data_IF_938709448413
#
_entry.id   IF_938709448413
#
_cell.length_a   1.000
_cell.length_b   1.000
_cell.length_c   1.000
_cell.angle_alpha   90.00
_cell.angle_beta   90.00
_cell.angle_gamma   90.00
#
_symmetry.space_group_name_H-M   'P 1'
#
loop_
_entity.id
_entity.type
_entity.pdbx_description
1 polymer ?
#
# COMPACT_ATOMS: atom_id res chain seq x y z
N UNK A 1 -6.51 -14.19 18.60
CA UNK A 1 -7.70 -13.72 18.41
C UNK A 1 -8.69 -14.61 18.78
N UNK A 2 -8.91 -16.26 18.43
CA UNK A 2 -9.88 -17.00 19.43
C UNK A 2 -10.43 -17.10 20.96
N UNK A 3 -9.54 -16.50 21.66
CA UNK A 3 -9.42 -16.91 23.07
C UNK A 3 -10.42 -15.50 23.53
N UNK A 4 -10.08 -14.23 22.97
CA UNK A 4 -10.78 -12.86 23.78
C UNK A 4 -11.85 -12.91 23.06
N UNK A 5 -12.05 -13.54 21.64
CA UNK A 5 -13.27 -13.08 20.51
C UNK A 5 -14.38 -14.13 21.75
N UNK A 6 -13.64 -15.16 22.14
CA UNK A 6 -15.03 -16.65 22.67
C UNK A 6 -15.50 -15.93 24.22
N UNK A 7 -14.52 -14.92 24.55
CA UNK A 7 -14.38 -14.64 26.23
C UNK A 7 -15.36 -13.15 25.91
N UNK A 8 -15.34 -12.33 25.42
CA UNK A 8 -16.59 -10.89 24.86
C UNK A 8 -17.77 -11.64 24.93
N UNK A 9 -18.16 -12.57 24.34
CA UNK A 9 -19.59 -13.11 24.10
C UNK A 9 -19.83 -14.09 25.21
N UNK A 10 -18.76 -14.34 25.73
CA UNK A 10 -19.84 -15.24 27.41
C UNK A 10 -19.48 -14.04 28.60
N UNK A 11 -20.89 -13.64 28.97
CA UNK A 11 -20.95 -12.94 30.20
C UNK A 11 -20.65 -13.04 31.35
N UNK A 12 -20.12 -14.14 31.42
CA UNK A 12 -18.85 -14.58 32.80
C UNK A 12 -17.16 -14.70 32.56
N UNK A 13 -17.30 -14.26 31.67
CA UNK A 13 -15.48 -14.08 31.53
C UNK A 13 -15.42 -12.71 31.32
N UNK A 14 -14.02 -12.82 32.28
CA UNK A 14 -13.71 -11.27 32.95
C UNK A 14 -12.39 -11.21 31.99
N UNK A 15 -13.31 -10.41 30.25
CA UNK A 15 -12.25 -9.99 29.44
C UNK A 15 -11.22 -8.89 29.99
N UNK A 16 -11.67 -7.71 30.66
CA UNK A 16 -10.30 -7.33 31.15
C UNK A 16 -8.65 -7.94 31.80
N UNK A 17 -9.45 -9.00 32.59
CA UNK A 17 -7.73 -9.67 33.31
C UNK A 17 -7.56 -10.65 32.41
N UNK A 18 -7.69 -11.08 30.90
CA UNK A 18 -7.27 -11.76 30.52
C UNK A 18 -6.80 -10.67 28.78
N UNK A 19 -7.35 -9.41 28.76
CA UNK A 19 -6.73 -9.02 28.41
C UNK A 19 -5.13 -8.23 29.05
N UNK A 20 -5.42 -7.98 30.09
CA UNK A 20 -3.90 -7.62 31.02
C UNK A 20 -2.80 -8.63 30.95
N UNK A 21 -3.36 -9.95 31.07
CA UNK A 21 -2.57 -11.05 31.12
C UNK A 21 -1.81 -11.15 29.20
N UNK A 22 -2.45 -10.75 28.24
CA UNK A 22 -2.41 -10.80 26.81
C UNK A 22 -1.41 -9.89 26.37
N UNK A 23 -1.71 -8.56 27.42
CA UNK A 23 -0.77 -7.79 26.96
C UNK A 23 0.71 -7.65 27.85
N UNK A 24 0.71 -8.45 29.30
CA UNK A 24 1.69 -8.77 29.62
C UNK A 24 2.60 -9.55 29.24
N UNK A 25 1.98 -10.82 28.46
CA UNK A 25 2.54 -11.58 27.88
C UNK A 25 3.39 -11.11 26.45
N UNK A 26 2.77 -10.32 25.51
CA UNK A 26 3.61 -9.48 24.84
C UNK A 26 4.81 -8.49 25.48
N UNK A 27 4.74 -7.80 26.42
CA UNK A 27 5.57 -7.36 26.98
C UNK A 27 6.74 -8.28 27.42
N UNK A 28 6.31 -9.40 27.80
CA UNK A 28 7.68 -10.35 28.81
C UNK A 28 8.30 -10.75 27.52
N UNK A 29 7.40 -11.04 26.30
CA UNK A 29 8.11 -11.87 25.24
C UNK A 29 8.52 -11.28 24.38
N UNK A 30 8.45 -10.09 23.73
CA UNK A 30 8.21 -9.63 22.35
C UNK A 30 8.84 -8.33 22.68
N UNK A 31 7.75 -7.12 23.45
CA UNK A 31 8.17 -5.93 23.43
C UNK A 31 9.61 -5.18 23.64
N UNK A 32 10.54 -6.12 24.62
CA UNK A 32 11.58 -5.93 24.85
C UNK A 32 12.35 -5.61 23.85
N UNK A 33 12.29 -6.25 22.05
CA UNK A 33 12.83 -6.95 21.58
C UNK A 33 13.31 -5.49 21.09
N UNK A 34 14.32 -5.12 20.49
CA UNK A 34 15.02 -3.87 19.99
C UNK A 34 14.31 -3.87 18.33
N UNK A 35 14.23 -5.12 17.74
CA UNK A 35 12.97 -5.02 16.71
C UNK A 35 11.31 -4.80 16.63
N UNK A 36 11.09 -4.76 18.09
CA UNK A 36 9.63 -4.38 18.13
C UNK A 36 9.29 -2.74 17.98
N UNK A 37 8.28 -2.48 17.32
CA UNK A 37 8.13 -1.15 17.02
C UNK A 37 7.70 -0.38 18.84
N UNK A 38 8.37 0.80 18.76
CA UNK A 38 8.64 1.34 19.85
C UNK A 38 8.52 3.26 19.45
N UNK A 39 7.92 4.11 20.18
CA UNK A 39 7.94 5.32 20.42
C UNK A 39 7.75 6.06 21.68
N UNK A 40 9.14 7.11 21.44
CA UNK A 40 9.31 8.03 22.68
C UNK A 40 9.71 6.53 23.83
N UNK A 41 10.14 5.38 23.20
CA UNK A 41 10.79 4.62 24.63
C UNK A 41 9.30 3.83 24.89
N UNK A 42 8.43 4.09 24.26
CA UNK A 42 7.00 3.02 24.78
C UNK A 42 6.74 2.13 23.45
N UNK A 43 6.69 0.88 23.95
CA UNK A 43 5.50 -0.84 23.08
C UNK A 43 4.85 0.01 22.52
N UNK A 44 4.40 -0.03 20.87
CA UNK A 44 3.29 0.19 20.06
C UNK A 44 2.23 -0.98 19.81
N UNK A 45 1.29 -0.59 20.21
CA UNK A 45 0.25 -2.00 20.51
C UNK A 45 -1.08 -1.71 19.34
N UNK A 46 -1.70 -1.90 18.36
CA UNK A 46 -2.40 -1.99 17.75
C UNK A 46 -3.71 -2.91 17.78
N UNK A 47 -4.72 -2.38 18.14
CA UNK A 47 -6.02 -2.36 18.50
C UNK A 47 -7.06 -2.79 17.52
N UNK A 48 -6.95 -4.06 16.28
CA UNK A 48 -7.75 -4.30 15.33
C UNK A 48 -9.33 -4.10 15.41
N UNK A 49 -10.06 -5.40 16.27
CA UNK A 49 -11.29 -5.58 15.71
C UNK A 49 -11.76 -6.09 17.33
N UNK A 50 -11.53 -5.02 18.39
CA UNK A 50 -11.98 -5.58 19.85
C UNK A 50 -13.52 -4.77 19.91
N UNK A 51 -14.55 -6.26 20.52
CA UNK A 51 -15.65 -5.26 20.96
C UNK A 51 -15.18 -4.49 22.63
N UNK A 52 -14.87 -3.50 22.44
CA UNK A 52 -14.16 -2.87 23.77
C UNK A 52 -14.72 -1.83 24.65
N UNK A 53 -16.17 -2.18 24.29
CA UNK A 53 -17.67 -2.04 25.45
C UNK A 53 -16.98 -2.38 26.91
N UNK A 54 -16.97 -3.73 26.67
CA UNK A 54 -16.70 -4.35 28.51
C UNK A 54 -15.69 -4.28 28.96
N UNK A 55 -14.67 -3.60 28.46
CA UNK A 55 -13.12 -3.54 28.76
C UNK A 55 -12.91 -2.36 29.64
N UNK A 56 -12.70 -2.72 30.91
CA UNK A 56 -12.29 -1.31 31.79
C UNK A 56 -10.69 -0.76 31.69
N UNK A 57 -10.59 0.20 30.53
CA UNK A 57 -9.44 0.61 30.01
C UNK A 57 -8.52 1.28 31.21
N UNK A 58 -9.16 1.92 32.30
CA UNK A 58 -8.44 2.21 33.22
C UNK A 58 -7.53 1.27 33.78
N UNK A 59 -8.52 0.20 34.26
CA UNK A 59 -7.70 -0.82 35.18
C UNK A 59 -6.53 -1.56 34.38
N UNK A 60 -6.95 -1.66 33.07
CA UNK A 60 -5.75 -1.54 31.66
C UNK A 60 -4.51 -1.42 32.22
N UNK A 61 -4.95 -0.14 31.96
CA UNK A 61 -3.61 0.98 31.92
C UNK A 61 -2.68 0.87 33.49
N UNK A 62 -3.42 0.50 34.67
CA UNK A 62 -2.98 0.47 35.96
C UNK A 62 -2.11 -0.96 35.74
N UNK A 63 -2.56 -1.89 34.88
CA UNK A 63 -1.66 -3.42 35.07
C UNK A 63 -0.95 -3.69 34.22
N UNK A 64 -1.01 -2.85 33.07
CA UNK A 64 -0.12 -3.16 31.77
C UNK A 64 1.55 -3.02 32.22
N UNK A 65 2.24 -3.70 32.00
CA UNK A 65 3.70 -3.37 31.86
C UNK A 65 3.65 -2.20 30.72
N UNK A 66 5.04 -2.17 30.87
CA UNK A 66 6.01 -1.11 29.64
C UNK A 66 4.97 0.25 29.22
N UNK A 67 4.45 0.27 29.81
CA UNK A 67 3.16 1.59 29.72
C UNK A 67 3.60 1.68 28.04
N UNK A 68 2.65 0.61 27.19
CA UNK A 68 2.46 0.97 25.62
C UNK A 68 1.62 2.31 25.68
N UNK A 69 1.66 2.02 24.44
CA UNK A 69 0.71 3.34 23.46
C UNK A 69 -0.12 2.02 22.45
N UNK A 70 -1.63 2.46 23.31
CA UNK A 70 -2.59 2.27 23.13
C UNK A 70 -3.36 2.56 21.50
N UNK A 71 -3.24 1.83 20.58
CA UNK A 71 -3.66 2.78 18.93
C UNK A 71 -5.10 1.68 18.08
N UNK A 72 -5.38 2.64 18.64
CA UNK A 72 -7.15 1.72 18.04
C UNK A 72 -7.80 1.76 16.64
N UNK A 73 -8.44 1.03 15.73
CA UNK A 73 -8.87 1.32 14.48
C UNK A 73 -9.97 2.44 14.73
N UNK A 74 -10.19 3.06 13.60
CA UNK A 74 -10.99 3.89 12.72
C UNK A 74 -11.24 5.19 13.66
N UNK A 75 -11.85 6.23 13.05
CA UNK A 75 -11.30 7.62 14.00
C UNK A 75 -12.25 7.96 15.22
N UNK A 76 -13.48 7.18 15.87
CA UNK A 76 -14.02 6.66 16.96
C UNK A 76 -13.01 6.80 17.98
N UNK A 77 -12.16 6.22 17.52
CA UNK A 77 -10.59 5.93 18.76
C UNK A 77 -10.22 6.93 18.91
N UNK A 78 -10.14 8.59 18.67
CA UNK A 78 -9.58 9.49 19.01
C UNK A 78 -10.48 10.05 20.27
N UNK A 79 -11.72 9.46 20.35
CA UNK A 79 -12.73 9.55 21.66
C UNK A 79 -12.23 8.62 22.60
N UNK A 80 -11.83 7.74 22.27
CA UNK A 80 -12.07 6.76 23.81
C UNK A 80 -11.10 6.56 24.75
N UNK A 81 -11.46 6.67 25.80
CA UNK A 81 -10.76 6.63 27.11
C UNK A 81 -9.87 5.85 26.88
N UNK A 82 -7.92 5.99 27.78
CA UNK A 82 -7.17 5.64 27.72
C UNK A 82 -6.21 5.16 25.99
N UNK A 83 -6.95 5.87 24.98
CA UNK A 83 -6.51 5.99 23.85
C UNK A 83 -5.22 6.68 23.74
N UNK A 84 -3.98 5.86 23.48
CA UNK A 84 -2.85 7.28 22.70
C UNK A 84 -3.15 7.63 20.99
N UNK A 85 -3.66 7.16 20.25
CA UNK A 85 -4.21 7.25 19.22
C UNK A 85 -5.21 6.02 18.24
N UNK A 86 -5.26 6.64 16.51
CA UNK A 86 -5.67 5.72 16.36
C UNK A 86 -5.22 5.53 14.69
N UNK A 87 -5.44 4.19 14.32
CA UNK A 87 -5.44 4.39 13.06
C UNK A 87 -6.78 3.83 12.08
N UNK A 88 -6.62 3.94 10.71
CA UNK A 88 -7.80 4.28 9.48
C UNK A 88 -7.40 2.91 9.07
N UNK A 89 -8.26 1.96 8.49
CA UNK A 89 -8.22 0.97 7.29
C UNK A 89 -8.58 1.31 6.41
N UNK A 90 -8.97 -0.05 5.72
CA UNK A 90 -9.68 0.10 4.47
C UNK A 90 -11.00 0.67 4.31
N UNK A 91 -11.60 1.65 3.33
CA UNK A 91 -12.73 1.67 3.79
C UNK A 91 -13.22 0.70 2.23
N UNK A 92 -14.01 0.06 2.99
CA UNK A 92 -15.13 -1.26 2.28
C UNK A 92 -16.09 -1.18 2.19
N UNK A 93 -16.92 0.43 2.44
CA UNK A 93 -18.68 0.47 2.11
C UNK A 93 -19.40 0.54 1.05
N UNK A 94 -18.53 -0.56 -0.51
CA UNK A 94 -18.90 -1.15 -1.24
C UNK A 94 -19.12 0.04 -1.76
N UNK A 95 -19.00 1.46 -2.06
CA UNK A 95 -19.52 2.26 -2.64
C UNK A 95 -18.35 2.36 -4.06
N UNK A 96 -18.28 2.55 -4.79
CA UNK A 96 -17.65 2.72 -6.12
C UNK A 96 -17.05 4.38 -6.64
N UNK A 97 -17.74 5.30 -5.57
CA UNK A 97 -17.33 6.79 -5.83
C UNK A 97 -16.37 7.38 -5.32
N UNK A 98 -15.54 7.81 -6.07
CA UNK A 98 -14.93 8.43 -5.42
C UNK A 98 -14.54 9.33 -4.55
N UNK A 99 -15.61 10.46 -4.27
CA UNK A 99 -16.01 11.28 -3.15
C UNK A 99 -16.17 10.65 -2.12
N UNK A 100 -16.79 9.62 -2.16
CA UNK A 100 -16.51 8.70 -0.83
C UNK A 100 -15.25 8.30 0.62
N UNK A 101 -13.93 8.50 -0.85
CA UNK A 101 -12.52 8.09 -0.76
C UNK A 101 -12.08 9.51 0.39
N UNK A 102 -12.67 10.49 0.21
CA UNK A 102 -12.59 11.86 0.07
C UNK A 102 -12.90 12.03 1.88
N UNK A 103 -14.45 11.76 1.42
CA UNK A 103 -15.13 12.23 2.67
C UNK A 103 -14.30 11.25 4.14
N UNK A 104 -13.89 9.94 3.66
CA UNK A 104 -13.55 8.91 4.75
C UNK A 104 -12.34 9.49 5.21
N UNK A 105 -11.59 10.02 4.25
CA UNK A 105 -9.93 10.46 4.73
C UNK A 105 -10.52 11.94 5.84
N UNK A 106 -10.97 12.49 5.03
CA UNK A 106 -11.49 13.94 5.89
C UNK A 106 -12.03 13.78 7.36
N UNK A 107 -12.55 12.61 7.24
CA UNK A 107 -13.51 12.74 8.47
C UNK A 107 -12.73 12.28 9.57
N UNK A 108 -11.90 10.99 8.80
CA UNK A 108 -10.39 10.36 9.56
C UNK A 108 -9.77 11.78 10.29
N UNK A 109 -8.90 12.59 9.06
CA UNK A 109 -8.05 13.45 9.85
C UNK A 109 -8.57 14.72 10.36
N UNK A 110 -9.57 15.64 9.94
CA UNK A 110 -10.35 16.24 10.81
C UNK A 110 -10.16 16.15 12.31
N UNK A 111 -10.54 14.48 12.72
CA UNK A 111 -10.86 14.08 13.81
C UNK A 111 -9.62 14.10 14.84
N UNK A 112 -8.38 13.27 13.90
CA UNK A 112 -7.34 13.41 14.17
C UNK A 112 -6.49 15.19 14.74
N UNK A 113 -6.71 15.65 13.71
CA UNK A 113 -6.62 17.44 13.83
C UNK A 113 -6.82 17.74 15.44
N UNK A 114 -7.88 17.39 16.00
CA UNK A 114 -8.86 17.71 16.99
C UNK A 114 -7.96 17.86 17.92
N UNK A 115 -7.14 16.70 18.39
CA UNK A 115 -6.35 16.19 19.23
C UNK A 115 -4.95 15.89 19.31
N UNK A 116 -4.24 15.84 20.21
CA UNK A 116 -2.69 15.52 20.30
C UNK A 116 -2.55 14.02 20.36
N UNK A 117 -3.46 13.47 19.97
CA UNK A 117 -2.92 12.16 19.38
C UNK A 117 -2.59 11.60 18.11
N UNK A 118 -2.16 10.29 18.43
CA UNK A 118 -1.02 9.54 17.33
C UNK A 118 -2.36 9.33 16.26
N UNK A 119 -1.39 9.84 15.08
CA UNK A 119 -2.35 9.45 14.00
C UNK A 119 -1.85 8.46 12.54
N UNK A 120 -1.98 6.95 12.94
CA UNK A 120 -1.76 6.59 11.63
C UNK A 120 -2.83 6.40 10.22
N UNK A 121 -2.33 6.84 9.31
CA UNK A 121 -2.74 6.70 7.97
C UNK A 121 -3.12 5.73 7.28
N UNK A 122 -4.18 5.11 6.48
CA UNK A 122 -3.89 3.71 5.77
C UNK A 122 -4.03 4.10 4.08
N UNK A 123 -2.75 3.30 3.67
CA UNK A 123 -3.04 3.14 1.82
C UNK A 123 -3.47 1.75 1.37
N UNK A 124 -3.84 1.87 0.58
CA UNK A 124 -4.15 0.62 0.17
C UNK A 124 -4.88 0.18 -1.36
N UNK A 125 -4.61 -1.01 -2.05
CA UNK A 125 -4.80 -0.71 -3.93
C UNK A 125 -6.10 -1.39 -4.19
N UNK A 126 -7.09 -1.55 -3.13
CA UNK A 126 -8.35 -1.58 -3.41
C UNK A 126 -8.72 -2.54 -2.51
N UNK A 127 -9.79 -3.41 -2.30
CA UNK A 127 -10.52 -4.41 -1.22
C UNK A 127 -11.58 -5.90 -1.43
N UNK A 128 -11.10 -6.48 -2.20
CA UNK A 128 -11.99 -7.64 -2.56
C UNK A 128 -12.37 -8.87 -1.65
N UNK A 129 -13.24 -8.98 -0.31
CA UNK A 129 -13.91 -10.14 0.10
C UNK A 129 -14.50 -11.42 -0.76
N UNK A 130 -14.63 -11.10 -1.89
CA UNK A 130 -15.48 -12.12 -1.79
C UNK A 130 -15.05 -13.80 -2.16
N UNK A 131 -13.93 -13.88 -1.94
CA UNK A 131 -13.21 -15.48 -1.75
C UNK A 131 -12.86 -15.83 -0.25
N UNK A 132 -13.38 -14.94 0.61
CA UNK A 132 -12.88 -15.10 1.90
C UNK A 132 -14.12 -16.07 2.50
N UNK A 133 -14.45 -17.36 3.28
CA UNK A 133 -15.46 -17.89 3.94
C UNK A 133 -16.45 -17.39 4.85
N UNK A 134 -16.05 -16.29 5.46
CA UNK A 134 -16.77 -14.93 5.88
C UNK A 134 -17.28 -13.78 4.93
N UNK A 135 -17.28 -14.24 4.04
CA UNK A 135 -17.31 -12.53 3.14
C UNK A 135 -19.00 -12.05 3.06
N UNK A 136 -19.04 -10.94 3.23
CA UNK A 136 -20.45 -10.02 3.03
C UNK A 136 -20.08 -9.54 1.56
N UNK A 137 -19.73 -9.93 0.85
CA UNK A 137 -19.63 -9.44 -0.85
C UNK A 137 -18.85 -8.06 -1.23
N UNK A 138 -18.16 -7.54 -0.16
CA UNK A 138 -17.66 -6.19 -0.25
C UNK A 138 -16.42 -5.88 -1.90
N UNK A 139 -16.57 -4.71 -2.07
CA UNK A 139 -15.61 -4.85 -2.81
C UNK A 139 -15.42 -3.39 -3.35
N UNK A 140 -14.00 -2.73 -3.45
CA UNK A 140 -13.68 -1.63 -3.76
C UNK A 140 -12.51 -1.88 -4.78
N UNK A 141 -12.99 -1.98 -6.29
CA UNK A 141 -12.08 -1.76 -7.16
C UNK A 141 -11.04 -1.39 -7.32
N UNK A 142 -9.30 -2.01 -7.77
CA UNK A 142 -8.42 -1.45 -7.62
C UNK A 142 -8.06 -0.24 -8.77
N UNK A 143 -9.07 -0.28 -9.46
CA UNK A 143 -9.20 0.54 -10.93
C UNK A 143 -7.97 0.76 -12.10
N UNK A 144 -7.21 -0.63 -11.94
CA UNK A 144 -5.78 -0.86 -12.98
C UNK A 144 -4.85 0.07 -11.75
N UNK A 145 -4.71 -0.28 -10.62
CA UNK A 145 -3.84 0.45 -9.00
C UNK A 145 -4.40 1.77 -9.34
N UNK A 146 -4.91 2.75 -9.92
CA UNK A 146 -5.60 4.13 -9.86
C UNK A 146 -5.66 4.33 -8.31
N UNK A 147 -6.54 3.63 -7.11
CA UNK A 147 -6.85 3.28 -5.56
C UNK A 147 -5.25 3.50 -5.07
N UNK A 148 -4.05 3.08 -4.94
CA UNK A 148 -2.99 2.97 -5.00
C UNK A 148 -3.16 4.60 -4.66
N UNK A 149 -2.46 5.14 -6.10
CA UNK A 149 -2.28 6.44 -6.13
C UNK A 149 -2.79 7.36 -5.52
N UNK A 150 -4.09 7.32 -5.28
CA UNK A 150 -4.92 8.26 -5.04
C UNK A 150 -5.32 8.08 -3.73
N UNK A 151 -4.96 6.95 -2.78
CA UNK A 151 -5.25 6.81 -1.15
C UNK A 151 -3.76 7.84 -0.49
N UNK A 152 -2.69 7.34 -1.29
CA UNK A 152 -1.54 7.98 -1.48
C UNK A 152 -1.50 9.75 -1.60
N UNK A 153 -2.49 10.53 -2.63
CA UNK A 153 -2.52 11.54 -2.96
C UNK A 153 -3.43 12.22 -1.94
N UNK A 154 -3.96 11.61 -1.31
CA UNK A 154 -5.29 11.62 -0.26
C UNK A 154 -4.41 11.91 1.15
N UNK A 155 -3.42 11.02 1.18
CA UNK A 155 -2.66 11.26 2.63
C UNK A 155 -2.04 12.97 2.72
N UNK A 156 -1.43 12.39 1.34
CA UNK A 156 -0.46 14.11 1.34
C UNK A 156 -1.13 15.39 1.21
N UNK A 157 -2.27 15.46 0.96
CA UNK A 157 -3.11 16.47 1.25
C UNK A 157 -2.97 16.97 3.13
N UNK A 158 -3.80 16.24 3.78
CA UNK A 158 -3.16 16.41 4.81
C UNK A 158 -1.89 16.63 5.98
N UNK A 159 -1.02 16.37 4.91
CA UNK A 159 0.65 16.05 5.64
C UNK A 159 1.36 16.82 4.38
N UNK A 160 2.51 17.04 5.63
CA UNK A 160 3.77 17.37 5.06
C UNK A 160 4.76 17.62 5.37
N UNK A 161 6.04 17.64 5.11
CA UNK A 161 7.37 18.03 5.61
C UNK A 161 6.95 19.12 7.13
N UNK A 162 6.36 20.10 7.40
CA UNK A 162 6.22 20.89 7.97
C UNK A 162 4.74 20.20 9.23
N UNK A 163 4.11 19.18 8.33
CA UNK A 163 2.79 18.65 9.41
C UNK A 163 3.23 17.12 8.90
N UNK A 164 3.96 16.75 9.54
CA UNK A 164 4.16 15.27 9.34
C UNK A 164 3.33 14.38 9.90
N UNK A 165 2.93 13.31 9.02
CA UNK A 165 2.01 11.88 9.68
C UNK A 165 2.74 11.09 10.69
N UNK A 166 2.10 10.55 11.90
CA UNK A 166 2.86 10.04 12.42
C UNK A 166 3.55 8.34 11.72
N UNK A 167 2.46 8.39 11.22
CA UNK A 167 2.68 6.52 10.47
C UNK A 167 1.89 6.12 9.68
N UNK A 168 2.06 5.96 8.97
CA UNK A 168 1.58 5.53 7.59
C UNK A 168 1.86 3.68 7.28
N UNK A 169 0.52 3.23 7.65
CA UNK A 169 0.38 1.67 6.89
C UNK A 169 0.13 1.68 5.80
N UNK A 170 0.84 0.30 5.16
CA UNK A 170 0.09 -0.52 3.82
C UNK A 170 -0.86 -1.79 4.24
N UNK A 171 -1.70 -1.37 3.29
CA UNK A 171 -2.97 -2.15 4.08
C UNK A 171 -2.96 -3.10 2.80
N UNK A 172 -2.38 -3.90 2.33
CA UNK A 172 -1.24 -5.27 3.59
C UNK A 172 -0.87 -5.98 2.23
N UNK A 173 0.61 -6.27 3.11
CA UNK A 173 1.70 -7.23 2.61
C UNK A 173 0.94 -8.49 1.83
N UNK A 174 0.29 -9.20 2.41
CA UNK A 174 -0.09 -10.71 1.81
C UNK A 174 -1.60 -11.15 1.77
N UNK A 175 -2.40 -10.09 2.32
CA UNK A 175 -3.74 -10.58 2.27
C UNK A 175 -5.00 -10.64 1.04
N UNK A 176 -4.69 -12.53 0.84
CA UNK A 176 -4.93 -12.37 -0.33
C UNK A 176 -7.06 -12.72 -0.03
N UNK A 177 -7.15 -13.05 0.99
CA UNK A 177 -8.28 -13.28 1.79
C UNK A 177 -9.41 -11.70 1.39
N UNK A 178 -8.81 -10.79 1.62
CA UNK A 178 -9.24 -9.50 1.43
C UNK A 178 -9.29 -8.51 -0.11
N UNK A 179 -8.08 -9.33 -0.53
CA UNK A 179 -7.60 -8.76 -1.88
C UNK A 179 -7.17 -7.47 -2.10
N UNK A 180 -6.40 -7.39 -0.73
CA UNK A 180 -5.39 -6.42 -0.42
C UNK A 180 -4.17 -6.62 -0.78
N UNK A 181 -3.75 -7.55 -0.77
CA UNK A 181 -2.00 -7.92 -1.16
C UNK A 181 -1.37 -7.16 -1.76
N UNK A 182 -0.25 -6.82 -1.61
CA UNK A 182 0.77 -6.08 -2.62
C UNK A 182 2.53 -7.11 -3.11
N UNK A 183 2.16 -7.65 -2.04
CA UNK A 183 3.36 -8.82 -2.33
C UNK A 183 3.83 -8.97 -3.78
N UNK A 184 2.61 -9.36 -4.61
CA UNK A 184 2.86 -9.77 -5.89
C UNK A 184 2.80 -8.39 -6.79
N UNK A 185 2.71 -7.41 -6.11
CA UNK A 185 2.62 -6.46 -6.81
C UNK A 185 1.06 -5.83 -7.46
N UNK A 186 1.25 -4.04 -8.18
CA UNK A 186 0.04 -3.95 -8.07
C UNK A 186 -0.08 -3.81 -9.58
N UNK A 187 -1.36 -4.34 -10.74
CA UNK A 187 -1.51 -4.27 -12.01
C UNK A 187 -2.05 -2.93 -12.24
N UNK A 188 -1.16 -2.42 -13.05
CA UNK A 188 -1.72 -1.17 -13.93
C UNK A 188 -2.49 -1.04 -15.02
N UNK A 189 -3.03 -2.42 -15.49
CA UNK A 189 -3.22 -2.63 -16.45
C UNK A 189 -2.43 -2.34 -17.94
N UNK A 190 -1.52 -1.58 -18.10
CA UNK A 190 -0.70 -0.98 -18.89
C UNK A 190 -0.29 -2.19 -20.28
N UNK A 191 -0.32 -2.11 -21.39
CA UNK A 191 -0.06 -2.70 -22.08
C UNK A 191 0.92 -1.71 -23.30
N UNK A 192 1.79 -2.39 -24.21
CA UNK A 192 2.80 -1.24 -24.65
C UNK A 192 2.60 -2.04 -26.45
N UNK A 193 2.08 -1.48 -27.37
CA UNK A 193 2.20 -1.36 -28.63
C UNK A 193 3.93 -0.23 -29.35
N UNK A 194 5.02 -0.97 -29.29
CA UNK A 194 6.12 -0.38 -30.33
C UNK A 194 5.94 -0.55 -31.43
N UNK A 195 6.26 0.22 -32.16
CA UNK A 195 6.37 0.36 -33.74
C UNK A 195 8.13 1.37 -34.20
N UNK A 196 8.19 0.81 -35.16
CA UNK A 196 9.56 1.12 -36.02
C UNK A 196 9.48 1.42 -37.25
N UNK A 197 9.87 2.87 -37.48
CA UNK A 197 9.87 2.99 -38.83
C UNK A 197 11.48 3.74 -38.77
N UNK A 198 11.93 3.33 -39.80
CA UNK A 198 13.52 3.51 -40.15
C UNK A 198 14.42 3.41 -38.62
N UNK A 199 15.02 4.61 -38.10
CA UNK A 199 15.55 4.34 -36.70
C UNK A 199 14.23 4.61 -35.66
N UNK A 200 13.58 5.13 -36.18
CA UNK A 200 12.26 5.77 -34.87
C UNK A 200 11.56 4.49 -34.36
N UNK A 201 11.44 4.71 -33.12
CA UNK A 201 10.62 3.48 -32.37
C UNK A 201 9.76 4.57 -31.69
N UNK A 202 7.96 4.18 -31.80
CA UNK A 202 7.41 4.63 -31.59
C UNK A 202 6.51 3.39 -30.32
N UNK A 203 5.58 3.99 -29.83
CA UNK A 203 4.68 3.12 -28.81
C UNK A 203 3.61 3.52 -28.44
N UNK A 204 2.29 2.79 -28.35
CA UNK A 204 1.09 3.46 -27.92
C UNK A 204 1.00 2.58 -26.81
N UNK A 205 0.72 3.55 -25.65
CA UNK A 205 -0.18 2.84 -24.14
C UNK A 205 -1.47 3.03 -23.93
N UNK A 206 -2.48 1.74 -23.54
CA UNK A 206 -3.40 1.30 -22.74
C UNK A 206 -3.34 1.41 -21.91
N UNK A 207 -4.60 1.30 -21.04
CA UNK A 207 -4.63 1.24 -19.69
C UNK A 207 -4.44 2.10 -18.84
N UNK A 208 -3.75 2.00 -17.52
CA UNK A 208 -3.75 3.39 -16.63
C UNK A 208 -2.30 4.02 -16.54
N UNK A 209 -2.21 4.82 -17.13
CA UNK A 209 -1.15 5.63 -17.46
C UNK A 209 -0.49 6.51 -16.36
N UNK A 210 -1.20 6.95 -15.43
CA UNK A 210 -0.96 7.31 -14.32
C UNK A 210 0.25 6.32 -13.32
N UNK A 211 -0.39 5.24 -13.83
CA UNK A 211 1.08 3.93 -13.14
C UNK A 211 2.46 3.92 -13.46
N UNK A 212 2.55 4.81 -14.20
CA UNK A 212 3.76 4.45 -15.28
C UNK A 212 4.65 5.77 -14.68
N UNK A 213 6.19 5.33 -13.98
CA UNK A 213 7.06 6.71 -13.70
C UNK A 213 7.69 6.99 -14.83
N UNK A 214 8.41 6.14 -15.42
CA UNK A 214 9.21 6.45 -16.82
C UNK A 214 8.93 4.97 -17.75
N UNK A 215 9.77 5.25 -19.10
CA UNK A 215 9.88 4.47 -20.03
C UNK A 215 11.74 3.97 -19.93
N UNK A 216 12.09 2.79 -20.28
CA UNK A 216 13.61 2.15 -20.24
C UNK A 216 13.08 1.45 -21.88
N UNK A 217 14.27 1.99 -22.53
CA UNK A 217 14.55 1.54 -24.06
C UNK A 217 15.29 0.16 -23.58
N UNK A 218 14.94 -0.89 -24.48
CA UNK A 218 15.91 -2.17 -24.28
C UNK A 218 16.59 -2.29 -25.75
N UNK A 219 17.63 -2.98 -25.63
CA UNK A 219 17.84 -3.96 -26.92
C UNK A 219 18.44 -5.28 -26.86
N UNK A 220 18.11 -6.23 -27.20
CA UNK A 220 18.32 -8.27 -26.88
C UNK A 220 19.62 -8.50 -27.92
N UNK A 221 20.23 -9.14 -28.19
CA UNK A 221 21.44 -9.92 -29.51
C UNK A 221 20.10 -10.96 -29.54
N UNK A 222 19.63 -11.62 -28.55
CA UNK A 222 19.03 -13.18 -27.82
C UNK A 222 17.75 -13.26 -27.60
N UNK A 223 16.90 -12.29 -27.19
CA UNK A 223 15.66 -11.59 -26.50
C UNK A 223 15.77 -12.54 -25.14
N UNK A 224 16.72 -12.67 -24.68
CA UNK A 224 16.73 -13.07 -22.77
C UNK A 224 17.95 -11.76 -22.32
N UNK A 225 18.79 -11.31 -22.50
CA UNK A 225 19.45 -10.67 -22.32
C UNK A 225 19.47 -9.09 -22.45
N UNK A 226 18.64 -7.72 -21.81
CA UNK A 226 17.97 -6.94 -22.19
C UNK A 226 19.65 -5.81 -21.51
N UNK A 227 20.49 -5.37 -22.47
CA UNK A 227 20.90 -3.63 -22.81
C UNK A 227 20.21 -2.65 -22.61
N UNK A 228 20.11 -2.01 -21.65
CA UNK A 228 19.61 -0.49 -21.38
C UNK A 228 20.13 0.17 -21.98
N UNK A 229 19.30 1.25 -23.25
CA UNK A 229 19.95 2.30 -24.41
C UNK A 229 19.41 3.55 -23.69
N UNK A 230 18.28 3.96 -23.12
CA UNK A 230 17.67 4.96 -22.12
C UNK A 230 16.76 4.42 -22.05
N UNK A 231 16.64 6.01 -20.82
CA UNK A 231 15.12 6.29 -19.80
C UNK A 231 14.72 7.65 -20.19
N UNK A 232 13.68 7.29 -20.50
CA UNK A 232 12.51 8.48 -21.05
C UNK A 232 11.66 8.71 -19.82
N UNK A 233 11.21 10.00 -20.09
CA UNK A 233 9.86 10.34 -19.24
C UNK A 233 9.16 9.76 -19.41
N UNK A 234 7.85 9.72 -18.31
CA UNK A 234 6.26 9.17 -18.72
C UNK A 234 5.75 9.61 -19.92
N UNK A 235 6.19 10.79 -20.71
CA UNK A 235 4.73 11.52 -21.31
C UNK A 235 5.65 10.74 -22.73
N UNK A 236 7.01 10.46 -23.21
CA UNK A 236 7.52 10.28 -24.09
C UNK A 236 6.92 9.32 -24.76
N UNK A 237 6.76 9.02 -26.14
CA UNK A 237 5.98 8.15 -26.92
C UNK A 237 7.08 7.90 -28.09
N UNK A 238 7.89 8.58 -28.19
CA UNK A 238 9.33 8.19 -29.01
C UNK A 238 10.53 7.84 -28.71
N UNK A 239 11.77 7.28 -29.38
CA UNK A 239 12.65 7.17 -29.17
C UNK A 239 13.65 7.06 -30.54
N UNK A 240 14.90 7.70 -30.45
CA UNK A 240 15.44 7.13 -32.28
C UNK A 240 16.79 7.23 -32.00
N UNK A 241 17.06 5.57 -32.18
CA UNK A 241 18.00 4.52 -32.42
C UNK A 241 19.16 5.45 -33.28
N UNK A 242 20.52 5.50 -32.27
CA UNK A 242 21.62 6.24 -32.57
C UNK A 242 22.30 4.94 -32.92
N UNK A 243 23.40 5.01 -34.59
CA UNK A 243 24.26 3.96 -34.82
C UNK A 243 25.23 3.73 -33.87
N UNK A 244 25.31 4.90 -32.48
CA UNK A 244 26.51 5.10 -31.63
C UNK A 244 26.00 3.90 -30.57
N UNK A 245 24.59 3.27 -30.42
CA UNK A 245 23.96 3.08 -28.98
C UNK A 245 24.09 1.62 -29.38
N UNK A 246 24.78 0.57 -30.45
CA UNK A 246 25.13 -0.68 -30.62
C UNK A 246 26.09 -0.99 -31.34
N UNK A 247 26.66 -1.55 -31.34
CA UNK A 247 27.19 -2.83 -32.69
C UNK A 247 26.68 -3.31 -33.72
N UNK A 248 26.99 -3.54 -34.74
CA UNK A 248 26.78 -3.99 -35.77
C UNK A 248 26.30 -5.32 -35.63
N UNK A 249 24.77 -5.55 -36.03
CA UNK A 249 24.03 -6.47 -35.89
C UNK A 249 22.63 -6.63 -35.88
N UNK A 250 22.20 -7.75 -34.89
CA UNK A 250 20.86 -7.67 -34.84
C UNK A 250 20.53 -7.95 -33.45
N UNK A 251 18.97 -7.04 -33.71
CA UNK A 251 18.60 -6.98 -32.10
C UNK A 251 17.09 -6.89 -32.41
N UNK A 252 16.40 -7.18 -31.05
CA UNK A 252 15.41 -6.93 -30.63
C UNK A 252 14.58 -5.73 -29.87
N UNK A 253 14.14 -5.28 -30.29
CA UNK A 253 14.08 -3.64 -29.13
C UNK A 253 13.02 -4.02 -28.11
N UNK A 254 12.49 -3.50 -26.94
CA UNK A 254 11.81 -3.36 -26.42
C UNK A 254 11.52 -2.06 -25.69
N UNK A 255 10.39 -2.02 -25.32
CA UNK A 255 9.79 -0.68 -24.60
C UNK A 255 9.76 -1.30 -22.87
N UNK A 256 9.93 -0.89 -21.86
CA UNK A 256 9.71 -1.28 -20.50
C UNK A 256 8.68 0.53 -20.50
N UNK A 257 7.45 0.00 -19.92
CA UNK A 257 6.83 0.64 -18.57
C UNK A 257 7.49 0.58 -17.21
N UNK A 258 8.07 1.62 -15.93
CA UNK A 258 8.43 1.27 -14.97
C UNK A 258 7.36 2.00 -14.48
N UNK A 259 6.87 0.78 -13.29
CA UNK A 259 5.66 1.78 -12.38
C UNK A 259 6.05 2.24 -11.27
N UNK A 260 4.95 3.14 -10.98
CA UNK A 260 5.48 3.88 -9.82
C UNK A 260 5.63 2.84 -8.54
N UNK A 261 6.42 3.29 -7.68
CA UNK A 261 5.98 1.91 -6.20
C UNK A 261 5.02 1.00 -6.08
N UNK A 262 5.36 -0.29 -5.96
CA UNK A 262 4.78 -1.50 -5.69
C UNK A 262 3.54 -1.72 -7.32
N UNK A 263 3.71 -0.77 -7.94
CA UNK A 263 3.37 -1.27 -9.38
C UNK A 263 4.49 -1.67 -10.03
N UNK A 264 3.31 -2.87 -11.03
CA UNK A 264 4.04 -3.76 -12.17
C UNK A 264 4.63 -3.18 -13.47
N UNK A 265 6.22 -3.50 -13.14
CA UNK A 265 6.60 -2.99 -14.62
C UNK A 265 5.90 -3.79 -15.79
N UNK A 266 6.41 -3.34 -16.64
CA UNK A 266 5.12 -4.21 -18.02
C UNK A 266 6.26 -3.74 -19.57
N UNK A 267 7.38 -5.05 -19.94
CA UNK A 267 7.82 -4.67 -21.19
C UNK A 267 6.96 -5.44 -22.64
N UNK A 268 7.30 -4.39 -23.42
CA UNK A 268 6.39 -5.13 -25.09
C UNK A 268 7.52 -5.99 -25.36
N UNK A 269 6.15 -6.39 -26.35
CA UNK A 269 6.53 -7.20 -27.20
C UNK A 269 7.95 -6.66 -28.04
N UNK A 270 8.90 -7.92 -28.68
CA UNK A 270 9.87 -7.65 -29.46
C UNK A 270 9.77 -6.61 -30.72
N UNK A 271 10.63 -5.92 -31.01
CA UNK A 271 10.61 -5.05 -32.43
C UNK A 271 11.91 -5.33 -33.28
N UNK A 272 11.85 -6.43 -34.32
CA UNK A 272 13.17 -6.39 -34.54
C UNK A 272 14.12 -4.91 -35.39
N UNK A 273 15.33 -5.33 -34.95
CA UNK A 273 16.35 -4.22 -35.52
C UNK A 273 17.32 -4.71 -35.82
N UNK A 274 17.86 -4.07 -36.90
CA UNK A 274 19.18 -4.32 -37.47
C UNK A 274 19.94 -2.92 -37.30
N UNK A 275 21.49 -3.28 -37.23
CA UNK A 275 22.21 -2.26 -37.21
C UNK A 275 23.51 -2.70 -37.97
N UNK A 276 23.25 -1.65 -39.33
CA UNK A 276 24.46 -2.04 -40.57
C UNK A 276 25.38 -1.10 -40.24
N UNK A 277 25.92 -0.85 -39.67
CA UNK A 277 27.25 0.26 -39.54
C UNK A 277 26.95 1.40 -40.71
N UNK A 278 27.81 2.32 -40.16
CA UNK A 278 28.05 3.24 -41.23
C UNK A 278 28.89 3.23 -42.43
N UNK A 279 28.30 2.93 -43.48
CA UNK A 279 29.16 3.00 -44.90
C UNK A 279 29.87 4.72 -44.96
#
# INVERSE_FOLDING_TARGET
KGALKNCVRNPNCEVTGHLIEDLNYAYDHFEKSSSYLQRDGRPVVFFFDVNLDNVDWSRVRKFVKGNPLFIFRNKGAFSMPQSDGAFSWVDHTGRREMPYLDDFYKKYFDESRSRPLIAVASVYKGFDDRAASWSEGRVTDQECGQIWLDTFAKVNRYFSPSKPLDALEVVTWNDYEEGTEIETGIDGCVQIQPSLSGRKLTWHISGNENTINHFVIYASPDGQKLIKLAQLPRKARDWEVRGSDLPTGRYQLFVQAVGEPSIIDKLSAPVPWEETGRR
#
